data_IF_160570647437
#
_entry.id   IF_160570647437
#
_cell.length_a   1.000
_cell.length_b   1.000
_cell.length_c   1.000
_cell.angle_alpha   90.00
_cell.angle_beta   90.00
_cell.angle_gamma   90.00
#
_symmetry.space_group_name_H-M   'P 1'
#
loop_
_entity.id
_entity.type
_entity.pdbx_description
1 polymer ?
#
# COMPACT_ATOMS: atom_id res chain seq x y z
N UNK A 1 7.13 1.77 -28.03
CA UNK A 1 8.43 2.07 -27.70
C UNK A 1 8.81 2.31 -26.18
N UNK A 2 8.64 1.33 -25.28
CA UNK A 2 9.16 1.61 -23.56
C UNK A 2 10.22 0.93 -24.23
N UNK A 3 11.57 1.57 -23.32
CA UNK A 3 12.33 0.46 -23.48
C UNK A 3 12.57 -0.48 -22.12
N UNK A 4 12.78 -1.50 -22.56
CA UNK A 4 13.26 -2.65 -21.66
C UNK A 4 13.89 -2.52 -20.76
N UNK A 5 13.01 -2.25 -19.61
CA UNK A 5 13.53 -2.34 -18.10
C UNK A 5 14.04 -3.42 -18.12
N UNK A 6 15.21 -3.58 -18.23
CA UNK A 6 16.18 -4.73 -17.85
C UNK A 6 16.45 -4.43 -16.21
N UNK A 7 15.79 -5.46 -15.52
CA UNK A 7 15.76 -5.59 -14.14
C UNK A 7 17.18 -6.36 -13.82
N UNK A 8 18.47 -5.84 -12.85
CA UNK A 8 19.25 -6.79 -12.64
C UNK A 8 18.57 -7.71 -11.89
N UNK A 9 19.12 -9.05 -12.40
CA UNK A 9 19.25 -10.32 -11.31
C UNK A 9 19.74 -9.98 -10.37
N UNK A 10 19.01 -9.95 -9.22
CA UNK A 10 19.63 -9.25 -7.97
C UNK A 10 20.19 -10.88 -7.24
N UNK A 11 21.42 -11.32 -6.95
CA UNK A 11 22.21 -11.82 -6.18
C UNK A 11 20.94 -11.73 -4.54
N UNK A 12 20.37 -13.22 -4.92
CA UNK A 12 19.77 -13.36 -3.19
C UNK A 12 20.04 -12.74 -2.03
N UNK A 13 20.74 -11.32 -1.72
CA UNK A 13 20.50 -10.92 -0.61
C UNK A 13 19.02 -11.06 0.19
N UNK A 14 18.99 -10.86 1.14
CA UNK A 14 17.49 -10.39 2.03
C UNK A 14 17.18 -8.96 1.02
N UNK A 15 15.70 -9.71 0.33
CA UNK A 15 15.38 -8.40 -0.52
C UNK A 15 15.15 -7.38 0.60
N UNK A 16 15.61 -5.73 -0.03
CA UNK A 16 15.04 -4.21 0.99
C UNK A 16 13.54 -4.69 1.24
N UNK A 17 13.25 -4.35 2.40
CA UNK A 17 11.77 -3.92 3.44
C UNK A 17 11.19 -2.96 1.56
N UNK A 18 10.02 -3.46 1.50
CA UNK A 18 9.24 -2.51 0.65
C UNK A 18 8.07 -2.60 1.39
N UNK A 19 7.36 -1.28 1.72
CA UNK A 19 5.82 -0.95 2.14
C UNK A 19 4.81 -0.37 0.94
N UNK A 20 3.94 -1.37 0.73
CA UNK A 20 3.08 -0.10 -0.13
C UNK A 20 1.85 -0.19 0.74
N UNK A 21 0.68 0.84 0.89
CA UNK A 21 -0.04 1.62 2.17
C UNK A 21 -1.03 1.80 0.70
N UNK A 22 -2.09 1.13 1.48
CA UNK A 22 -3.60 1.18 0.39
C UNK A 22 -3.98 2.23 1.05
N UNK A 23 -4.24 3.57 0.56
CA UNK A 23 -5.22 4.69 1.32
C UNK A 23 -6.71 4.79 -0.15
N UNK A 24 -7.53 3.93 0.20
CA UNK A 24 -9.11 3.92 -0.33
C UNK A 24 -9.90 4.99 -0.41
N UNK A 25 -9.56 6.40 0.13
CA UNK A 25 -10.47 7.17 0.13
C UNK A 25 -10.77 8.37 -0.59
N UNK A 26 -11.61 8.49 -1.29
CA UNK A 26 -11.39 10.17 -2.32
C UNK A 26 -12.38 10.97 -1.95
N UNK A 27 -12.38 12.15 -2.09
CA UNK A 27 -13.37 13.25 -2.03
C UNK A 27 -14.13 13.35 -2.95
N UNK A 28 -14.07 13.24 -3.75
CA UNK A 28 -15.00 12.70 -5.48
C UNK A 28 -14.46 11.75 -6.74
N UNK A 29 -15.19 11.25 -7.07
CA UNK A 29 -14.65 10.04 -7.98
C UNK A 29 -14.76 10.34 -9.29
N UNK A 30 -13.82 10.36 -10.23
CA UNK A 30 -13.22 10.35 -11.41
C UNK A 30 -14.32 9.44 -12.08
N UNK A 31 -14.45 10.00 -13.47
CA UNK A 31 -15.50 9.35 -14.51
C UNK A 31 -14.88 8.20 -15.10
N UNK A 32 -13.39 8.09 -14.91
CA UNK A 32 -12.72 6.82 -15.19
C UNK A 32 -11.87 5.73 -14.18
N UNK A 33 -12.14 6.36 -12.75
CA UNK A 33 -11.82 5.66 -12.27
C UNK A 33 -12.58 4.08 -11.78
N UNK A 34 -11.12 3.28 -11.69
CA UNK A 34 -11.36 2.05 -11.49
C UNK A 34 -10.55 1.24 -10.64
N UNK A 35 -10.00 2.34 -9.91
CA UNK A 35 -8.81 1.89 -8.49
C UNK A 35 -9.76 1.49 -7.48
N UNK A 36 -9.73 0.71 -6.21
CA UNK A 36 -9.99 0.20 -5.01
C UNK A 36 -10.53 1.18 -4.35
N UNK A 37 -11.40 2.40 -4.62
CA UNK A 37 -11.45 3.64 -3.97
C UNK A 37 -13.02 3.94 -3.30
N UNK A 38 -13.13 4.56 -2.38
CA UNK A 38 -14.23 4.89 -1.62
C UNK A 38 -14.33 6.29 -1.58
N UNK A 39 -15.69 6.94 -1.98
CA UNK A 39 -16.08 8.45 -1.02
C UNK A 39 -16.47 7.98 -0.07
N UNK A 40 -15.70 8.98 0.58
CA UNK A 40 -15.78 9.84 1.75
C UNK A 40 -16.04 11.09 1.79
N UNK A 41 -17.17 11.75 2.24
CA UNK A 41 -17.05 13.30 3.51
C UNK A 41 -16.37 13.60 4.18
N UNK A 42 -15.42 12.55 5.39
CA UNK A 42 -14.73 12.81 6.03
C UNK A 42 -14.23 11.54 6.64
N UNK A 43 -13.02 10.85 6.84
CA UNK A 43 -12.66 10.07 7.55
C UNK A 43 -12.04 10.60 8.51
N UNK A 44 -12.11 9.75 9.72
CA UNK A 44 -11.58 9.42 11.18
C UNK A 44 -9.76 9.29 10.91
N UNK A 45 -9.09 10.02 10.49
CA UNK A 45 -7.42 9.76 10.46
C UNK A 45 -6.95 8.94 11.65
N UNK A 46 -7.84 9.74 12.94
CA UNK A 46 -6.83 8.46 14.12
C UNK A 46 -7.67 7.10 14.11
N UNK A 47 -8.19 6.75 14.09
CA UNK A 47 -8.85 5.40 13.94
C UNK A 47 -8.21 4.88 13.07
N UNK A 48 -8.34 5.44 11.18
CA UNK A 48 -7.28 5.10 10.41
C UNK A 48 -5.83 4.63 10.71
N UNK A 49 -5.62 5.41 11.07
CA UNK A 49 -3.66 4.82 11.18
C UNK A 49 -3.75 4.07 12.58
N UNK A 50 -4.99 4.34 13.46
CA UNK A 50 -4.28 3.24 14.62
C UNK A 50 -5.02 1.91 14.21
N UNK A 51 -5.50 1.57 12.92
CA UNK A 51 -5.94 0.37 12.57
C UNK A 51 -4.93 0.02 11.69
N UNK A 52 -4.15 0.87 10.75
CA UNK A 52 -3.02 0.53 9.83
C UNK A 52 -1.92 -0.07 10.81
N UNK A 53 -1.35 0.82 11.95
CA UNK A 53 -0.46 0.08 12.70
C UNK A 53 -0.62 -1.27 13.68
N UNK A 54 -1.72 -1.52 13.44
CA UNK A 54 -1.97 -3.04 14.02
C UNK A 54 -1.90 -3.72 13.36
N UNK A 55 -2.20 -3.61 12.08
CA UNK A 55 -1.96 -4.68 11.21
C UNK A 55 -0.97 -4.69 10.92
N UNK A 56 0.33 -3.67 11.01
CA UNK A 56 1.77 -3.74 10.59
C UNK A 56 2.38 -4.30 11.50
N UNK A 57 1.53 -4.46 12.89
CA UNK A 57 2.27 -5.20 13.97
C UNK A 57 1.79 -6.44 13.75
N UNK A 58 0.66 -6.56 13.35
CA UNK A 58 0.38 -8.07 12.95
C UNK A 58 1.80 -9.05 12.08
N UNK A 59 1.25 -8.02 11.11
CA UNK A 59 2.65 -8.38 9.75
C UNK A 59 3.86 -9.05 10.12
N UNK A 60 4.33 -7.44 11.30
CA UNK A 60 5.48 -8.30 11.35
C UNK A 60 5.96 -9.43 12.21
N UNK A 61 5.33 -9.93 13.05
CA UNK A 61 4.64 -10.99 14.08
C UNK A 61 4.68 -12.31 13.14
N UNK A 62 3.69 -12.23 11.87
CA UNK A 62 4.28 -12.74 10.92
C UNK A 62 5.03 -13.23 10.04
N UNK A 63 6.37 -12.41 9.61
CA UNK A 63 7.35 -12.29 8.89
C UNK A 63 8.46 -12.90 9.75
N UNK A 64 8.51 -12.67 11.10
CA UNK A 64 9.27 -13.32 12.07
C UNK A 64 9.12 -14.97 12.64
N UNK A 65 8.30 -15.78 11.47
CA UNK A 65 8.03 -16.82 11.95
C UNK A 65 8.52 -17.63 10.82
#
# INVERSE_FOLDING_TARGET
MMPDVVMPEAKQAAAPLGLYVHWPFCRAKCPYCDFNSHLRDRVDHTRWAAALVRELETLAEQADR
#
